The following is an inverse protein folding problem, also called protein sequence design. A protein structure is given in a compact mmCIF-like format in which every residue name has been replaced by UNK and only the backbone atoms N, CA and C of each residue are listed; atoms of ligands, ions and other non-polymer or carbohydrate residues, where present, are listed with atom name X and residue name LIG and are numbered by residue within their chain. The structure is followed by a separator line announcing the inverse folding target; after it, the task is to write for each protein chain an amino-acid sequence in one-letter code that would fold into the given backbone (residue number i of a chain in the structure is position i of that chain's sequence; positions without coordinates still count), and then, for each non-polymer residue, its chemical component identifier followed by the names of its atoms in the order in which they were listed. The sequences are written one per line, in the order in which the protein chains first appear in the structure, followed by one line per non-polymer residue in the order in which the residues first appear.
data_IF_070279652632
#
_entry.id   IF_070279652632
#
_cell.length_a   1.000
_cell.length_b   1.000
_cell.length_c   1.000
_cell.angle_alpha   90.00
_cell.angle_beta   90.00
_cell.angle_gamma   90.00
#
_symmetry.space_group_name_H-M   'P 1'
#
loop_
_entity.id
_entity.type
_entity.pdbx_description
1 polymer ?
#
# COMPACT_ATOMS: atom_id res chain seq x y z
N UNK A 1 10.74 -3.10 -19.37
CA UNK A 1 9.61 -2.32 -19.75
C UNK A 1 8.66 -1.62 -19.34
N UNK A 2 8.73 -0.51 -18.82
CA UNK A 2 7.69 0.43 -17.70
C UNK A 2 6.67 0.21 -19.19
N UNK A 3 5.55 0.00 -19.01
CA UNK A 3 4.04 0.43 -19.75
C UNK A 3 3.04 1.49 -19.03
N UNK A 4 3.29 2.72 -19.14
CA UNK A 4 2.56 4.13 -18.85
C UNK A 4 1.25 3.54 -18.93
N UNK A 5 0.85 2.86 -20.04
CA UNK A 5 -0.49 2.12 -20.34
C UNK A 5 -1.73 1.87 -19.19
N UNK A 6 -0.76 0.89 -18.73
CA UNK A 6 -1.96 0.34 -17.49
C UNK A 6 -1.96 0.57 -15.80
N UNK A 7 -1.79 2.51 -15.43
CA UNK A 7 -1.74 3.06 -14.60
C UNK A 7 -3.29 4.00 -14.47
N UNK A 8 -4.04 3.27 -13.14
CA UNK A 8 -4.93 4.50 -13.18
C UNK A 8 -4.30 5.01 -11.86
N UNK A 9 -4.41 5.99 -12.57
CA UNK A 9 -4.04 7.16 -11.85
C UNK A 9 -5.44 8.22 -11.14
N UNK A 10 -4.88 8.32 -9.67
CA UNK A 10 -6.19 9.01 -8.45
C UNK A 10 -5.20 10.40 -8.26
N UNK A 11 -6.03 11.36 -7.72
CA UNK A 11 -6.41 12.34 -6.91
C UNK A 11 -7.40 12.31 -5.76
N UNK A 12 -7.06 12.71 -4.38
CA UNK A 12 -8.71 13.15 -3.64
C UNK A 12 -8.19 14.27 -2.50
N UNK A 13 -8.81 15.12 -2.49
CA UNK A 13 -9.04 15.58 -0.88
C UNK A 13 -9.88 15.48 -0.23
N UNK A 14 -9.84 15.45 0.83
CA UNK A 14 -10.85 15.42 2.43
C UNK A 14 -10.75 16.94 3.10
N UNK A 15 -11.25 17.71 2.67
CA UNK A 15 -11.42 18.91 3.54
C UNK A 15 -11.59 18.89 5.26
N UNK A 16 -12.32 17.61 5.64
CA UNK A 16 -12.54 17.50 6.88
C UNK A 16 -11.59 16.71 7.95
N UNK A 17 -10.98 16.12 7.05
CA UNK A 17 -9.95 14.85 7.41
C UNK A 17 -8.69 15.80 7.22
N UNK A 18 -8.37 17.57 6.56
CA UNK A 18 -7.43 18.33 6.02
C UNK A 18 -6.31 17.30 5.16
N UNK A 19 -6.83 17.12 4.20
CA UNK A 19 -5.61 16.17 3.68
C UNK A 19 -5.77 16.18 2.34
N UNK A 20 -4.65 16.04 0.88
CA UNK A 20 -5.04 15.71 -0.37
C UNK A 20 -4.02 14.59 -0.47
N UNK A 21 -4.14 14.01 -1.79
CA UNK A 21 -3.51 12.89 -2.14
C UNK A 21 -3.40 12.34 -3.54
N UNK A 22 -2.41 11.81 -3.99
CA UNK A 22 -2.45 11.65 -5.47
C UNK A 22 -1.63 10.53 -5.51
N UNK A 23 -2.39 9.31 -6.19
CA UNK A 23 -1.18 7.95 -6.27
C UNK A 23 -1.69 7.52 -8.14
N UNK A 24 -1.36 6.45 -8.06
CA UNK A 24 -1.67 5.26 -9.15
C UNK A 24 -1.82 3.83 -8.80
N UNK A 25 -2.70 3.19 -9.49
CA UNK A 25 -2.62 1.95 -9.55
C UNK A 25 -2.45 1.45 -10.45
N UNK A 26 -1.22 0.62 -10.29
CA UNK A 26 -0.67 -0.23 -11.77
C UNK A 26 -0.77 -1.54 -11.42
N UNK A 27 -1.21 -2.36 -12.51
CA UNK A 27 -1.46 -3.91 -12.72
C UNK A 27 -0.62 -4.47 -14.39
N UNK A 28 0.50 -4.72 -13.53
CA UNK A 28 1.87 -5.46 -14.43
C UNK A 28 1.21 -6.63 -15.13
N UNK A 29 0.62 -7.36 -14.32
CA UNK A 29 -0.51 -8.36 -15.44
C UNK A 29 -1.71 -8.96 -14.34
N UNK A 30 -2.59 -9.65 -14.20
CA UNK A 30 -3.44 -10.36 -13.65
C UNK A 30 -2.94 -10.88 -12.08
N UNK A 31 -1.83 -10.61 -12.24
CA UNK A 31 -1.16 -11.48 -10.58
C UNK A 31 -0.40 -10.68 -10.00
N UNK A 32 -0.02 -8.91 -10.42
CA UNK A 32 0.36 -8.16 -9.62
C UNK A 32 0.22 -7.00 -9.69
N UNK A 33 -0.77 -6.36 -8.50
CA UNK A 33 -1.46 -5.17 -8.24
C UNK A 33 -0.68 -4.12 -7.50
N UNK A 34 0.06 -3.01 -7.87
CA UNK A 34 0.49 -2.22 -6.79
C UNK A 34 0.19 -1.00 -6.58
N UNK A 35 0.03 -0.34 -5.51
CA UNK A 35 -0.74 1.13 -5.39
C UNK A 35 0.48 2.16 -4.43
N UNK A 36 0.92 3.28 -5.23
CA UNK A 36 1.24 3.87 -4.61
C UNK A 36 0.84 5.63 -4.25
N UNK A 37 0.67 6.05 -3.01
CA UNK A 37 0.18 7.06 -2.95
C UNK A 37 1.03 7.81 -2.02
N UNK A 38 1.07 9.23 -2.53
CA UNK A 38 1.83 10.48 -1.58
C UNK A 38 0.29 11.00 -0.94
N UNK A 39 0.34 11.56 0.69
CA UNK A 39 -0.58 12.36 1.15
C UNK A 39 0.15 13.43 1.66
N UNK A 40 0.12 14.61 1.10
CA UNK A 40 -0.48 15.86 1.96
C UNK A 40 -1.32 16.62 2.83
N UNK A 41 -0.61 16.39 4.45
CA UNK A 41 -1.97 17.09 5.28
C UNK A 41 -1.98 17.95 6.07
N UNK A 42 -2.91 19.00 6.09
CA UNK A 42 -2.47 20.31 6.54
C UNK A 42 -3.19 20.37 7.82
N UNK A 43 -3.42 19.40 8.28
CA UNK A 43 -4.31 19.31 9.92
C UNK A 43 -3.28 19.26 11.04
N UNK A 44 -3.76 20.06 12.08
CA UNK A 44 -3.32 20.20 13.57
C UNK A 44 -2.72 18.21 13.60
N UNK A 45 -1.46 18.31 14.16
CA UNK A 45 -1.34 16.79 14.57
C UNK A 45 -0.91 16.00 12.88
N UNK A 46 -1.14 16.00 11.68
CA UNK A 46 -0.64 15.53 10.99
C UNK A 46 0.69 15.06 10.99
N UNK A 47 1.61 13.91 10.80
CA UNK A 47 3.07 13.70 10.81
C UNK A 47 3.11 13.28 9.77
N UNK A 48 3.81 13.68 9.46
CA UNK A 48 4.18 13.33 8.04
C UNK A 48 6.31 12.56 8.23
N UNK A 49 6.98 12.80 7.19
CA UNK A 49 7.78 12.14 7.02
C UNK A 49 8.78 13.25 7.47
N UNK A 50 9.50 13.01 8.61
CA UNK A 50 10.51 13.82 8.97
C UNK A 50 10.00 15.30 9.90
N UNK A 51 8.90 15.40 9.99
CA UNK A 51 8.08 16.42 10.10
C UNK A 51 7.70 17.27 9.24
N UNK A 52 7.60 16.58 7.86
CA UNK A 52 7.19 17.29 7.04
C UNK A 52 5.65 16.75 6.80
N UNK A 53 4.42 17.76 5.99
CA UNK A 53 3.05 17.42 5.93
C UNK A 53 3.04 16.58 4.99
N UNK A 54 4.15 15.56 4.58
CA UNK A 54 4.28 14.70 3.56
C UNK A 54 3.78 12.90 4.11
N UNK A 55 3.21 12.20 3.44
CA UNK A 55 3.91 11.01 4.00
C UNK A 55 3.56 9.93 2.36
N UNK A 56 3.97 8.84 2.74
CA UNK A 56 3.86 8.07 1.06
C UNK A 56 3.27 6.81 1.99
N UNK A 57 2.67 6.01 1.11
CA UNK A 57 2.34 4.87 1.22
C UNK A 57 2.45 3.81 0.19
N UNK A 58 2.36 2.56 0.24
CA UNK A 58 2.79 1.06 -0.73
C UNK A 58 1.90 0.29 -0.68
N UNK A 59 1.50 -0.33 -1.52
CA UNK A 59 0.25 -1.42 -1.04
C UNK A 59 0.58 -2.31 -2.70
N UNK A 60 1.01 -3.50 -2.63
CA UNK A 60 1.54 -4.79 -3.42
C UNK A 60 0.51 -5.95 -2.98
N UNK A 61 -0.02 -6.51 -3.68
CA UNK A 61 -0.32 -7.92 -4.03
C UNK A 61 -0.29 -8.74 -5.23
N UNK A 62 0.15 -9.90 -4.61
CA UNK A 62 1.06 -10.48 -5.78
C UNK A 62 0.30 -11.95 -5.89
N UNK A 63 -0.02 -12.90 -6.31
CA UNK A 63 -0.22 -13.84 -6.58
C UNK A 63 1.01 -14.59 -7.00
N UNK A 64 1.58 -15.66 -5.89
CA UNK A 64 2.88 -16.20 -5.92
C UNK A 64 2.46 -17.45 -6.73
N UNK A 65 1.13 -18.11 -6.60
CA UNK A 65 0.66 -18.98 -7.47
C UNK A 65 -0.66 -19.32 -7.68
N UNK A 66 -1.48 -20.23 -8.02
CA UNK A 66 -2.82 -20.42 -7.86
C UNK A 66 -3.54 -20.11 -6.39
N UNK A 67 -2.54 -20.98 -5.43
CA UNK A 67 -3.24 -21.18 -4.01
C UNK A 67 -2.10 -20.11 -3.19
N UNK A 68 -1.72 -19.28 -3.58
CA UNK A 68 -0.32 -18.64 -2.76
C UNK A 68 -0.53 -16.80 -3.04
N UNK A 69 -0.52 -16.02 -2.36
CA UNK A 69 -1.51 -14.71 -2.07
C UNK A 69 0.07 -13.74 -1.04
N UNK A 70 0.80 -13.09 -1.71
CA UNK A 70 1.59 -12.40 -0.64
C UNK A 70 0.87 -10.59 -0.90
N UNK A 71 0.87 -10.35 0.15
CA UNK A 71 0.02 -8.77 0.26
C UNK A 71 1.31 -8.43 0.76
N UNK A 72 1.73 -6.57 0.99
CA UNK A 72 2.72 -5.98 1.29
C UNK A 72 2.22 -4.52 1.14
N UNK A 73 2.28 -3.75 2.48
CA UNK A 73 1.91 -2.95 2.61
C UNK A 73 2.94 -1.95 3.41
N UNK A 74 3.21 -0.67 3.13
CA UNK A 74 4.53 -0.07 3.34
C UNK A 74 3.80 1.38 3.97
N UNK A 75 3.75 1.96 4.87
CA UNK A 75 3.59 3.47 5.32
C UNK A 75 4.55 3.87 5.79
N UNK A 76 5.21 5.20 5.01
CA UNK A 76 6.17 6.32 5.66
C UNK A 76 5.71 7.00 6.13
N UNK A 77 5.77 7.95 7.33
CA UNK A 77 5.33 8.72 7.83
C UNK A 77 6.31 9.48 8.88
N UNK A 78 6.07 9.45 10.71
CA UNK A 78 6.83 9.95 11.47
C UNK A 78 7.71 8.85 11.46
N UNK A 79 6.76 7.26 11.47
CA UNK A 79 7.46 5.82 11.50
C UNK A 79 7.38 5.34 9.96
N UNK A 80 7.91 3.85 10.17
CA UNK A 80 8.09 3.17 8.89
C UNK A 80 7.36 2.19 9.30
N UNK A 81 6.43 1.79 8.64
CA UNK A 81 5.55 0.35 9.12
C UNK A 81 6.04 -0.13 7.83
N UNK A 82 6.28 -1.64 8.00
CA UNK A 82 5.94 -2.65 7.33
C UNK A 82 4.84 -3.72 7.60
N UNK A 83 4.30 -3.94 6.38
CA UNK A 83 3.30 -5.59 6.46
C UNK A 83 3.49 -6.43 5.73
N UNK A 84 3.55 -7.25 5.74
CA UNK A 84 3.30 -8.35 4.89
C UNK A 84 2.60 -9.78 5.54
N UNK A 85 1.58 -9.98 4.11
CA UNK A 85 1.09 -11.08 4.92
C UNK A 85 1.08 -12.23 3.92
N UNK A 86 1.10 -13.47 3.98
CA UNK A 86 1.06 -14.65 2.84
C UNK A 86 0.06 -15.12 3.37
N UNK A 87 -0.52 -15.64 1.94
CA UNK A 87 -1.91 -16.41 2.69
C UNK A 87 -1.72 -17.76 1.73
N UNK A 88 -2.10 -19.29 1.94
CA UNK A 88 -2.23 -19.75 1.43
C UNK A 88 -3.14 -20.89 1.29
N UNK A 89 -3.99 -21.60 0.03
CA UNK A 89 -4.70 -22.59 -0.06
C UNK A 89 -4.04 -23.50 0.40
N UNK A 90 -4.15 -24.38 1.37
CA UNK A 90 -4.21 -26.04 1.33
C UNK A 90 -5.08 -27.02 1.11
N UNK A 91 -6.04 -26.57 0.57
CA UNK A 91 -7.26 -27.26 -0.19
C UNK A 91 -8.47 -26.46 -0.14
N UNK A 92 -9.41 -27.12 -1.32
CA UNK A 92 -10.74 -26.58 -0.87
C UNK A 92 -11.79 -25.64 0.19
N UNK A 93 -10.76 -26.49 1.32
CA UNK A 93 -11.86 -25.88 2.61
C UNK A 93 -10.85 -25.29 3.32
N UNK A 94 -9.55 -25.28 3.54
CA UNK A 94 -8.74 -24.98 4.58
C UNK A 94 -7.91 -23.54 3.84
N UNK A 95 -7.30 -22.68 4.40
CA UNK A 95 -6.24 -21.70 4.07
C UNK A 95 -5.74 -20.83 5.50
N UNK A 96 -4.50 -20.68 5.19
CA UNK A 96 -3.60 -20.26 6.07
C UNK A 96 -3.11 -19.21 6.28
N UNK A 97 -2.61 -18.17 6.74
CA UNK A 97 -1.88 -16.65 6.92
C UNK A 97 -1.48 -16.88 7.79
N UNK A 98 0.20 -16.14 6.90
CA UNK A 98 0.70 -15.67 8.25
C UNK A 98 1.25 -14.01 7.82
N UNK A 99 0.80 -13.25 9.11
CA UNK A 99 1.05 -12.11 9.26
C UNK A 99 2.14 -11.52 10.02
N UNK A 100 3.35 -10.53 9.21
CA UNK A 100 4.21 -10.10 9.78
C UNK A 100 4.29 -8.42 9.57
N UNK A 101 4.66 -8.14 11.09
CA UNK A 101 4.85 -6.48 11.01
C UNK A 101 6.32 -5.99 11.63
N UNK A 102 6.73 -5.22 11.19
CA UNK A 102 7.34 -4.11 11.30
C UNK A 102 7.01 -2.43 11.57
N UNK A 103 7.51 -2.16 12.47
CA UNK A 103 7.52 -0.67 13.18
C UNK A 103 8.88 -0.34 13.27
N UNK A 104 9.13 1.25 12.99
CA UNK A 104 10.15 1.77 13.57
C UNK A 104 9.74 2.79 14.40
N UNK A 105 10.73 2.92 15.77
CA UNK A 105 10.17 3.80 16.35
C UNK A 105 10.46 5.53 16.33
#
# INVERSE_FOLDING_TARGET
VWNAANADLYARADFKQKFANIGCAHSHHDKVNQVYEFTYGWGEGFKGIKGTPVEFRFGGEYELSDKTTLSTSVAVNEHCAVTNSVEHQVCDKWKTAVNQEFTTE
#
